data_IF_774550904872
#
_entry.id   IF_774550904872
#
_cell.length_a   1.000
_cell.length_b   1.000
_cell.length_c   1.000
_cell.angle_alpha   90.00
_cell.angle_beta   90.00
_cell.angle_gamma   90.00
#
_symmetry.space_group_name_H-M   'P 1'
#
loop_
_entity.id
_entity.type
_entity.pdbx_description
1 polymer ?
#
# COMPACT_ATOMS: atom_id res chain seq x y z
N UNK A 1 -9.25 -13.14 -52.69
CA UNK A 1 -10.16 -13.14 -51.89
C UNK A 1 -9.83 -12.33 -50.62
N UNK A 2 -9.78 -10.89 -50.73
CA UNK A 2 -8.82 -10.18 -49.36
C UNK A 2 -9.62 -9.83 -48.41
N UNK A 3 -9.29 -10.66 -47.31
CA UNK A 3 -9.61 -11.01 -45.65
C UNK A 3 -9.23 -9.41 -45.22
N UNK A 4 -10.08 -8.22 -45.33
CA UNK A 4 -9.57 -7.15 -44.83
C UNK A 4 -10.48 -7.25 -43.39
N UNK A 5 -9.38 -7.94 -42.53
CA UNK A 5 -9.52 -7.67 -41.15
C UNK A 5 -9.59 -6.30 -40.99
N UNK A 6 -10.61 -5.53 -40.71
CA UNK A 6 -10.43 -4.27 -39.95
C UNK A 6 -10.03 -4.67 -38.28
N UNK A 7 -8.77 -4.22 -37.89
CA UNK A 7 -8.98 -3.65 -36.83
C UNK A 7 -9.19 -2.63 -36.22
N UNK A 8 -10.79 -3.06 -36.28
CA UNK A 8 -11.11 -2.47 -35.10
C UNK A 8 -10.87 -2.48 -33.38
N UNK A 9 -9.86 -1.67 -33.40
CA UNK A 9 -9.62 -1.32 -32.12
C UNK A 9 -10.94 -1.02 -31.02
N UNK A 10 -11.16 -2.44 -30.36
CA UNK A 10 -12.24 -2.80 -29.88
C UNK A 10 -11.81 -1.73 -28.35
N UNK A 11 -12.73 -0.80 -27.97
CA UNK A 11 -13.11 0.15 -26.80
C UNK A 11 -13.08 -0.95 -25.30
N UNK A 12 -12.44 -0.65 -24.68
CA UNK A 12 -12.78 -1.06 -22.94
C UNK A 12 -14.50 -1.09 -22.90
N UNK A 13 -14.85 -2.69 -21.78
CA UNK A 13 -16.31 -2.20 -21.19
C UNK A 13 -16.30 -1.56 -20.64
N UNK A 14 -17.90 -0.93 -20.58
CA UNK A 14 -18.25 0.65 -19.49
C UNK A 14 -18.04 -0.08 -17.97
N UNK A 15 -17.95 -1.39 -17.91
CA UNK A 15 -17.53 -2.15 -17.04
C UNK A 15 -16.24 -1.16 -16.18
N UNK A 16 -15.52 -1.50 -16.75
CA UNK A 16 -13.97 -1.05 -16.39
C UNK A 16 -14.22 0.18 -15.50
N UNK A 17 -15.27 1.11 -15.95
CA UNK A 17 -14.94 3.00 -15.61
C UNK A 17 -15.41 2.38 -14.18
N UNK A 18 -17.09 1.69 -14.10
CA UNK A 18 -17.57 1.67 -12.89
C UNK A 18 -16.39 1.41 -11.78
N UNK A 19 -15.48 0.20 -12.17
CA UNK A 19 -14.87 -0.49 -11.25
C UNK A 19 -13.46 0.30 -10.70
N UNK A 20 -13.22 1.09 -12.09
CA UNK A 20 -12.05 2.08 -11.84
C UNK A 20 -12.67 3.34 -10.64
N UNK A 21 -13.68 3.74 -10.69
CA UNK A 21 -13.90 4.88 -9.90
C UNK A 21 -14.30 4.39 -8.60
N UNK A 22 -15.10 3.01 -8.72
CA UNK A 22 -15.34 2.11 -7.11
C UNK A 22 -14.36 2.33 -6.24
N UNK A 23 -13.11 1.71 -7.28
CA UNK A 23 -12.12 1.10 -6.62
C UNK A 23 -11.11 2.69 -6.21
N UNK A 24 -11.03 3.57 -7.03
CA UNK A 24 -10.88 5.11 -6.60
C UNK A 24 -10.91 5.86 -5.68
N UNK A 25 -12.34 5.79 -5.11
CA UNK A 25 -12.94 6.42 -3.93
C UNK A 25 -12.63 5.16 -2.65
N UNK A 26 -12.64 4.10 -2.84
CA UNK A 26 -12.67 3.46 -1.63
C UNK A 26 -10.93 3.80 -1.63
N UNK A 27 -10.26 3.70 -2.26
CA UNK A 27 -8.45 4.24 -2.02
C UNK A 27 -8.59 5.43 -1.61
N UNK A 28 -9.26 6.16 -1.65
CA UNK A 28 -9.20 7.42 -1.22
C UNK A 28 -9.47 7.38 0.59
N UNK A 29 -10.89 6.73 0.37
CA UNK A 29 -11.06 6.49 1.83
C UNK A 29 -9.97 5.90 2.88
N UNK A 30 -9.72 4.74 2.47
CA UNK A 30 -8.26 4.18 3.32
C UNK A 30 -7.06 4.76 3.05
N UNK A 31 -6.63 5.27 2.22
CA UNK A 31 -5.81 6.38 2.15
C UNK A 31 -5.83 7.65 2.91
N UNK A 32 -6.94 8.50 2.60
CA UNK A 32 -7.51 9.13 3.73
C UNK A 32 -7.42 8.76 5.35
N UNK A 33 -7.87 8.05 5.69
CA UNK A 33 -8.09 7.57 7.25
C UNK A 33 -6.20 7.08 7.11
N UNK A 34 -5.70 6.61 6.25
CA UNK A 34 -4.05 6.37 6.68
C UNK A 34 -3.34 7.01 6.49
N UNK A 35 -4.01 8.35 6.18
CA UNK A 35 -2.64 9.70 6.07
C UNK A 35 -2.79 10.48 7.67
N UNK A 36 -3.90 10.03 8.01
CA UNK A 36 -4.05 10.64 9.69
C UNK A 36 -3.59 9.97 10.78
N UNK A 37 -4.35 8.48 10.47
CA UNK A 37 -4.01 7.92 11.49
C UNK A 37 -2.97 7.57 12.18
N UNK A 38 -1.76 8.08 12.11
CA UNK A 38 -0.60 7.79 13.07
C UNK A 38 -0.66 9.22 13.86
N UNK A 39 -0.87 10.19 13.33
CA UNK A 39 -0.88 11.32 14.19
C UNK A 39 -2.37 11.31 15.44
N UNK A 40 -3.22 10.89 14.81
CA UNK A 40 -4.39 10.62 15.82
C UNK A 40 -4.17 9.91 16.63
N UNK A 41 -3.11 8.80 16.52
CA UNK A 41 -2.98 8.02 17.67
C UNK A 41 -2.18 8.73 18.64
N UNK A 42 -0.94 9.15 18.14
CA UNK A 42 -0.25 9.98 18.90
C UNK A 42 -0.63 11.61 19.72
N UNK A 43 -1.01 12.16 18.97
CA UNK A 43 -1.39 13.53 19.10
C UNK A 43 -2.28 13.42 20.63
N UNK A 44 -1.95 14.57 21.55
CA UNK A 44 -2.90 14.42 22.86
C UNK A 44 -4.48 14.56 22.33
N UNK A 45 -5.24 14.26 23.81
CA UNK A 45 -6.69 14.70 23.56
C UNK A 45 -7.04 16.23 23.05
N UNK A 46 -6.09 17.23 23.97
CA UNK A 46 -6.77 18.37 23.59
C UNK A 46 -6.33 18.84 22.38
N UNK A 47 -5.21 18.02 21.68
CA UNK A 47 -4.76 18.44 20.58
C UNK A 47 -5.72 17.76 19.16
N UNK A 48 -6.64 17.04 19.60
CA UNK A 48 -7.65 16.03 19.19
C UNK A 48 -7.46 14.69 18.76
N UNK A 49 -6.38 14.16 19.25
CA UNK A 49 -6.05 13.13 19.29
C UNK A 49 -6.39 12.29 20.39
N UNK A 50 -5.88 10.83 20.37
CA UNK A 50 -6.28 10.02 21.40
C UNK A 50 -4.91 9.58 22.63
N UNK A 51 -4.00 10.22 22.72
CA UNK A 51 -2.85 10.26 23.61
C UNK A 51 -1.50 9.18 23.68
N UNK A 52 -1.86 7.87 22.33
CA UNK A 52 -0.82 6.53 22.61
C UNK A 52 0.18 7.25 22.45
N UNK A 53 1.15 6.81 23.68
CA UNK A 53 2.66 6.74 23.30
C UNK A 53 2.88 6.09 22.24
N UNK A 54 4.11 6.80 21.15
CA UNK A 54 4.30 6.45 20.29
C UNK A 54 4.66 4.96 19.81
N UNK A 55 5.48 4.05 20.44
CA UNK A 55 5.60 3.05 20.57
C UNK A 55 4.27 2.05 20.47
N UNK A 56 2.72 1.89 20.92
CA UNK A 56 1.96 1.91 20.91
C UNK A 56 0.74 2.07 19.94
N UNK A 57 1.23 3.21 19.61
CA UNK A 57 0.39 3.65 18.17
C UNK A 57 1.15 3.04 16.90
N UNK A 58 2.62 3.16 16.77
CA UNK A 58 2.96 2.11 15.80
C UNK A 58 2.80 0.68 15.88
N UNK A 59 2.68 -0.20 17.03
CA UNK A 59 2.26 -1.61 16.75
C UNK A 59 0.93 -1.46 16.07
N UNK A 60 -0.38 -0.49 16.42
CA UNK A 60 -1.73 -0.20 16.19
C UNK A 60 -1.83 -0.05 14.73
N UNK A 61 -0.50 0.68 14.55
CA UNK A 61 -0.71 1.05 12.77
C UNK A 61 -0.31 0.12 12.20
N UNK A 62 0.75 -0.86 12.61
CA UNK A 62 1.27 -1.97 11.89
C UNK A 62 0.83 -3.19 11.74
N UNK A 63 -0.35 -3.53 12.41
CA UNK A 63 -1.06 -4.84 12.87
C UNK A 63 -2.48 -4.42 12.19
N UNK A 64 -3.14 -3.11 11.91
CA UNK A 64 -4.27 -2.66 11.66
C UNK A 64 -3.97 -2.46 10.10
N UNK A 65 -2.65 -1.93 9.60
CA UNK A 65 -3.05 -1.81 8.42
C UNK A 65 -2.00 -3.02 7.65
N UNK A 66 -1.53 -4.36 8.22
CA UNK A 66 -0.89 -5.54 7.78
C UNK A 66 -1.99 -6.21 7.74
N UNK A 67 -3.24 -6.65 8.89
CA UNK A 67 -4.72 -6.93 8.68
C UNK A 67 -5.21 -6.96 7.54
N UNK A 68 -5.43 -5.59 7.20
CA UNK A 68 -6.01 -5.24 5.38
C UNK A 68 -5.38 -6.01 4.30
N UNK A 69 -4.12 -6.96 4.44
CA UNK A 69 -3.71 -7.77 3.62
C UNK A 69 -3.68 -9.19 3.79
N UNK A 70 -4.07 -9.33 5.03
CA UNK A 70 -4.49 -10.74 5.93
C UNK A 70 -5.99 -10.91 5.02
N UNK A 71 -6.88 -10.33 5.18
CA UNK A 71 -8.36 -10.59 5.57
C UNK A 71 -8.75 -10.85 4.35
N UNK A 72 -8.27 -10.65 2.93
CA UNK A 72 -8.83 -10.56 1.94
C UNK A 72 -8.10 -12.20 1.60
N UNK A 73 -7.97 -12.73 1.55
CA UNK A 73 -7.85 -14.41 1.57
C UNK A 73 -9.25 -14.54 2.34
N UNK A 74 -9.97 -14.40 3.66
CA UNK A 74 -10.92 -15.02 3.94
C UNK A 74 -12.06 -14.93 2.94
N UNK A 75 -11.79 -13.02 2.52
CA UNK A 75 -13.47 -12.48 2.21
C UNK A 75 -13.08 -13.17 0.60
N UNK A 76 -11.79 -13.00 0.04
CA UNK A 76 -12.19 -13.58 -1.24
C UNK A 76 -12.81 -15.23 -1.15
N UNK A 77 -12.37 -16.28 -0.62
CA UNK A 77 -12.97 -17.64 -0.40
C UNK A 77 -14.42 -17.47 0.04
N UNK A 78 -15.05 -16.28 0.72
CA UNK A 78 -16.80 -16.31 1.41
C UNK A 78 -17.51 -15.71 0.15
N UNK A 79 -16.26 -14.93 -0.33
CA UNK A 79 -16.78 -14.49 -1.90
C UNK A 79 -17.65 -15.27 -2.79
N UNK A 80 -16.74 -15.92 -3.19
CA UNK A 80 -16.39 -17.13 -4.29
C UNK A 80 -17.31 -18.58 -4.20
N UNK A 81 -17.33 -18.62 -2.77
CA UNK A 81 -18.61 -19.65 -1.88
C UNK A 81 -20.01 -19.41 -1.54
N UNK A 82 -19.43 -18.52 -1.20
CA UNK A 82 -21.51 -18.06 -0.93
C UNK A 82 -22.28 -16.99 -1.36
N UNK A 83 -21.24 -15.50 -1.92
CA UNK A 83 -21.77 -14.14 -1.89
C UNK A 83 -22.13 -13.64 -2.78
N UNK A 84 -20.77 -14.15 -3.76
CA UNK A 84 -20.88 -13.61 -4.84
C UNK A 84 -19.94 -12.35 -5.43
N UNK A 85 -19.15 -11.85 -6.24
CA UNK A 85 -17.81 -11.12 -6.11
C UNK A 85 -18.54 -9.66 -5.67
N UNK A 86 -19.82 -8.93 -6.39
CA UNK A 86 -20.83 -7.93 -6.42
C UNK A 86 -21.24 -7.89 -4.81
N UNK A 87 -22.13 -8.91 -4.57
CA UNK A 87 -22.67 -8.70 -3.21
C UNK A 87 -21.70 -8.20 -1.74
N UNK A 88 -20.27 -9.12 -2.18
CA UNK A 88 -19.12 -9.14 -1.48
C UNK A 88 -18.32 -7.69 -1.24
N UNK A 89 -18.26 -6.59 -2.52
CA UNK A 89 -18.02 -5.08 -3.08
C UNK A 89 -19.06 -4.53 -2.09
N UNK A 90 -20.46 -4.64 -2.26
CA UNK A 90 -21.25 -3.82 -1.53
C UNK A 90 -21.06 -4.14 0.25
N UNK A 91 -21.10 -5.68 0.41
CA UNK A 91 -20.84 -5.84 2.16
C UNK A 91 -19.43 -5.28 2.75
N UNK A 92 -18.74 -5.33 1.93
CA UNK A 92 -17.39 -5.00 2.01
C UNK A 92 -17.36 -3.60 2.52
N UNK A 93 -17.69 -2.65 1.35
CA UNK A 93 -17.42 -1.16 0.99
C UNK A 93 -18.59 -0.43 2.49
N UNK A 94 -19.67 -1.36 2.71
CA UNK A 94 -20.78 -0.57 3.44
C UNK A 94 -20.10 -0.65 5.30
N UNK A 95 -19.49 -1.75 5.49
CA UNK A 95 -18.67 -2.33 6.72
C UNK A 95 -17.61 -1.46 6.66
N UNK A 96 -16.84 -0.96 5.64
CA UNK A 96 -15.42 0.18 5.93
C UNK A 96 -16.71 1.60 6.01
N UNK A 97 -17.57 1.61 5.06
CA UNK A 97 -18.39 3.10 5.65
C UNK A 97 -18.61 3.51 7.20
N UNK A 98 -19.13 2.34 7.88
CA UNK A 98 -19.43 2.30 9.10
C UNK A 98 -17.74 2.51 9.66
N UNK A 99 -17.28 1.74 9.80
CA UNK A 99 -15.62 1.72 10.37
C UNK A 99 -15.41 3.04 10.39
N UNK A 100 -15.15 4.08 9.33
CA UNK A 100 -14.89 5.10 8.87
C UNK A 100 -15.91 6.41 9.79
N UNK A 101 -16.82 6.18 9.83
CA UNK A 101 -18.28 6.71 10.80
C UNK A 101 -17.49 6.33 11.89
N UNK A 102 -17.70 5.63 12.68
CA UNK A 102 -17.23 5.39 14.05
C UNK A 102 -15.54 5.68 14.08
N UNK A 103 -15.11 5.81 13.44
CA UNK A 103 -13.57 6.93 13.69
C UNK A 103 -14.22 8.13 13.85
N UNK A 104 -15.27 8.94 12.99
CA UNK A 104 -16.20 10.21 13.04
C UNK A 104 -16.33 10.36 14.10
N UNK A 105 -17.53 9.70 14.83
CA UNK A 105 -18.33 10.15 15.44
C UNK A 105 -18.21 9.24 17.31
N UNK A 106 -16.81 9.05 17.31
CA UNK A 106 -16.37 8.13 18.64
C UNK A 106 -15.09 8.65 18.88
N UNK A 107 -14.75 9.55 19.30
CA UNK A 107 -13.14 10.36 20.19
C UNK A 107 -13.06 9.65 21.03
N UNK A 108 -12.71 8.12 21.04
CA UNK A 108 -12.27 7.27 22.42
C UNK A 108 -11.39 5.71 21.50
N UNK A 109 -10.81 5.69 22.54
CA UNK A 109 -10.08 3.76 22.47
C UNK A 109 -10.98 2.86 21.66
N UNK A 110 -11.81 2.77 22.54
CA UNK A 110 -13.02 1.84 21.83
C UNK A 110 -13.58 2.46 20.23
N UNK A 111 -13.69 3.68 20.20
CA UNK A 111 -14.47 4.22 18.61
C UNK A 111 -13.15 3.82 18.02
N UNK A 112 -11.89 3.81 18.01
CA UNK A 112 -10.25 3.43 17.74
C UNK A 112 -10.57 1.56 17.31
N UNK A 113 -10.59 1.29 18.09
CA UNK A 113 -10.39 -0.42 17.99
C UNK A 113 -11.48 -0.78 17.11
N UNK A 114 -12.74 -0.15 17.32
CA UNK A 114 -14.06 -0.54 16.55
C UNK A 114 -13.95 -0.52 14.94
N UNK A 115 -13.58 1.05 14.87
CA UNK A 115 -13.30 1.37 13.58
C UNK A 115 -12.60 0.73 12.87
N UNK A 116 -11.15 0.59 13.68
CA UNK A 116 -10.46 -0.38 12.59
C UNK A 116 -10.65 -2.27 12.56
N UNK A 117 -11.89 -2.72 13.06
CA UNK A 117 -11.77 -3.79 13.00
C UNK A 117 -12.74 -4.04 11.95
N UNK A 118 -13.91 -3.06 11.97
CA UNK A 118 -14.36 -2.11 10.56
C UNK A 118 -13.69 -2.89 9.63
N UNK A 119 -13.24 -1.80 9.23
CA UNK A 119 -12.22 -1.39 8.35
C UNK A 119 -11.44 -2.57 8.20
N UNK A 120 -10.50 -3.47 8.77
CA UNK A 120 -9.92 -4.24 8.68
C UNK A 120 -10.45 -5.85 7.32
N UNK A 121 -12.03 -6.03 8.36
CA UNK A 121 -13.03 -6.54 7.80
C UNK A 121 -13.69 -6.51 6.59
N UNK A 122 -13.95 -5.25 6.41
CA UNK A 122 -14.67 -4.45 5.14
C UNK A 122 -14.05 -4.63 3.87
N UNK A 123 -12.52 -4.56 4.22
CA UNK A 123 -11.66 -4.21 3.22
C UNK A 123 -11.46 -5.76 2.62
N UNK A 124 -11.31 -6.66 3.72
CA UNK A 124 -11.53 -8.14 3.52
C UNK A 124 -12.22 -8.81 2.50
N UNK A 125 -13.58 -8.32 2.03
CA UNK A 125 -14.65 -8.43 1.50
C UNK A 125 -14.67 -7.29 0.27
N UNK A 126 -14.09 -6.42 -0.05
CA UNK A 126 -14.02 -5.23 -0.95
C UNK A 126 -13.01 -5.84 -2.08
N UNK A 127 -11.53 -5.72 -1.17
CA UNK A 127 -10.18 -5.63 -2.40
C UNK A 127 -10.33 -6.68 -3.14
N UNK A 128 -10.47 -7.81 -3.30
CA UNK A 128 -9.94 -8.77 -3.56
C UNK A 128 -11.80 -9.15 -4.91
N UNK A 129 -12.53 -8.77 -4.62
CA UNK A 129 -13.88 -8.79 -5.28
C UNK A 129 -13.59 -7.56 -6.18
N UNK A 130 -13.19 -6.22 -6.06
CA UNK A 130 -13.32 -5.49 -6.65
C UNK A 130 -12.20 -5.87 -8.17
N UNK A 131 -10.90 -6.28 -7.52
CA UNK A 131 -9.98 -6.88 -8.41
C UNK A 131 -10.38 -8.03 -9.27
N UNK A 132 -11.47 -9.24 -9.02
CA UNK A 132 -12.11 -9.97 -9.43
C UNK A 132 -12.72 -9.80 -10.71
N UNK A 133 -13.76 -8.71 -10.18
CA UNK A 133 -14.76 -7.72 -11.15
C UNK A 133 -14.12 -7.70 -12.73
N UNK A 134 -12.74 -6.93 -12.32
CA UNK A 134 -11.55 -6.21 -13.57
C UNK A 134 -11.42 -7.34 -14.68
N UNK A 135 -11.13 -8.51 -14.11
CA UNK A 135 -10.48 -9.93 -14.99
C UNK A 135 -11.42 -10.03 -15.33
N UNK A 136 -13.22 -10.46 -14.48
CA UNK A 136 -14.35 -10.67 -15.62
C UNK A 136 -14.75 -10.25 -16.47
N UNK A 137 -14.49 -8.76 -16.54
CA UNK A 137 -14.48 -8.05 -17.81
C UNK A 137 -14.76 -8.72 -19.05
N UNK A 138 -13.39 -9.33 -19.19
CA UNK A 138 -12.81 -9.72 -20.36
C UNK A 138 -12.93 -11.44 -20.53
N UNK A 139 -12.83 -11.95 -21.90
CA UNK A 139 -12.24 -13.12 -21.99
C UNK A 139 -11.24 -13.87 -21.68
N UNK A 140 -11.41 -14.92 -21.60
CA UNK A 140 -9.67 -15.71 -21.37
C UNK A 140 -9.38 -15.45 -22.86
N UNK A 141 -7.95 -15.17 -22.58
CA UNK A 141 -6.76 -14.55 -23.75
C UNK A 141 -7.30 -13.02 -24.12
N UNK A 142 -8.04 -12.33 -23.73
CA UNK A 142 -8.04 -10.98 -24.28
C UNK A 142 -6.84 -10.14 -24.36
N UNK A 143 -6.01 -9.50 -24.98
CA UNK A 143 -4.92 -8.28 -25.35
C UNK A 143 -5.20 -7.03 -24.14
N UNK A 144 -6.17 -6.87 -24.19
CA UNK A 144 -6.92 -5.80 -23.46
C UNK A 144 -6.90 -5.67 -22.24
N UNK A 145 -6.67 -6.80 -21.05
CA UNK A 145 -6.47 -7.31 -20.06
C UNK A 145 -5.43 -6.68 -19.38
N UNK A 146 -4.16 -6.36 -19.68
CA UNK A 146 -3.31 -6.10 -19.07
C UNK A 146 -3.90 -4.32 -19.04
N UNK A 147 -3.95 -3.88 -20.28
CA UNK A 147 -4.12 -2.41 -20.18
C UNK A 147 -5.74 -2.20 -18.82
N UNK A 148 -6.28 -2.97 -19.00
CA UNK A 148 -7.43 -2.84 -18.14
C UNK A 148 -6.83 -2.80 -16.64
N UNK A 149 -5.98 -3.50 -16.42
CA UNK A 149 -5.11 -3.21 -15.03
C UNK A 149 -4.49 -2.39 -14.88
N UNK A 150 -3.91 -1.68 -15.85
CA UNK A 150 -3.00 -0.57 -15.82
C UNK A 150 -4.14 0.67 -15.31
N UNK A 151 -4.88 0.86 -16.30
CA UNK A 151 -6.39 1.49 -15.92
C UNK A 151 -6.79 1.46 -14.40
N UNK A 152 -6.93 0.67 -13.99
CA UNK A 152 -7.64 0.10 -12.53
C UNK A 152 -6.55 0.89 -12.05
N UNK A 153 -5.30 0.58 -11.58
CA UNK A 153 -4.46 0.67 -11.02
C UNK A 153 -3.82 2.42 -10.85
N UNK A 154 -4.12 2.93 -12.00
CA UNK A 154 -4.12 4.30 -12.39
C UNK A 154 -5.31 5.02 -11.34
N UNK A 155 -6.35 4.47 -10.95
CA UNK A 155 -7.90 4.64 -10.38
C UNK A 155 -7.13 4.51 -9.00
N UNK A 156 -6.59 3.63 -8.06
CA UNK A 156 -5.79 3.22 -6.78
C UNK A 156 -5.20 4.31 -6.61
N UNK A 157 -4.32 5.03 -7.59
CA UNK A 157 -2.88 5.87 -7.73
C UNK A 157 -3.23 6.87 -7.47
N UNK A 158 -4.74 7.31 -8.33
CA UNK A 158 -5.49 8.50 -8.23
C UNK A 158 -5.97 9.16 -6.46
N UNK A 159 -6.89 7.79 -6.22
CA UNK A 159 -7.33 7.80 -5.24
C UNK A 159 -6.13 8.11 -3.74
N UNK A 160 -5.44 7.47 -4.20
CA UNK A 160 -3.99 7.42 -3.21
C UNK A 160 -3.30 8.97 -2.89
N UNK A 161 -3.41 9.25 -4.06
CA UNK A 161 -3.18 10.66 -4.01
C UNK A 161 -3.88 12.10 -3.40
N UNK A 162 -4.69 11.51 -3.82
CA UNK A 162 -5.92 13.13 -3.55
C UNK A 162 -6.31 12.67 -2.13
N UNK A 163 -6.53 11.84 -1.49
CA UNK A 163 -6.76 11.38 -0.58
C UNK A 163 -6.36 12.27 0.99
N UNK A 164 -4.68 11.45 1.05
CA UNK A 164 -4.22 13.10 2.04
C UNK A 164 -4.21 14.05 1.97
N UNK A 165 -4.35 14.64 0.53
CA UNK A 165 -4.41 16.06 0.47
C UNK A 165 -6.14 16.68 0.99
N UNK A 166 -6.73 16.34 0.23
CA UNK A 166 -8.05 16.47 1.13
C UNK A 166 -8.24 16.32 2.87
N UNK A 167 -7.78 15.43 3.61
CA UNK A 167 -7.75 14.58 4.74
C UNK A 167 -7.04 15.89 5.58
N UNK A 168 -5.37 16.24 5.28
CA UNK A 168 -4.73 16.63 6.00
C UNK A 168 -5.45 18.34 5.50
N UNK A 169 -5.89 18.56 4.38
CA UNK A 169 -6.38 20.57 4.91
C UNK A 169 -7.81 20.59 5.56
N UNK A 170 -8.53 19.58 5.67
CA UNK A 170 -9.39 19.03 6.50
C UNK A 170 -9.04 19.66 8.11
N UNK A 171 -7.92 18.28 8.59
CA UNK A 171 -7.90 18.27 9.69
C UNK A 171 -6.45 19.38 10.09
N UNK A 172 -5.93 20.03 9.35
CA UNK A 172 -4.90 21.00 10.21
C UNK A 172 -5.06 22.40 9.74
N UNK A 173 -6.15 22.55 8.52
CA UNK A 173 -6.01 24.03 8.17
C UNK A 173 -7.72 24.90 8.75
N UNK A 174 -8.43 23.33 7.87
CA UNK A 174 -9.80 23.98 8.02
C UNK A 174 -10.70 24.08 9.30
N UNK A 175 -10.83 22.64 9.67
CA UNK A 175 -10.96 22.59 11.20
C UNK A 175 -10.38 22.18 12.19
N UNK A 176 -8.94 22.90 12.02
CA UNK A 176 -7.66 22.93 13.29
C UNK A 176 -8.52 24.58 14.04
N UNK A 177 -8.32 24.52 15.54
CA UNK A 177 -8.42 25.51 16.25
C UNK A 177 -7.70 25.42 17.40
N UNK A 178 -7.34 27.09 17.57
CA UNK A 178 -6.32 26.90 19.05
C UNK A 178 -7.76 26.84 19.97
N UNK A 179 -7.01 26.26 20.90
CA UNK A 179 -7.88 25.90 22.23
C UNK A 179 -6.78 26.16 22.99
N UNK A 180 -6.87 26.64 24.85
CA UNK A 180 -6.52 26.89 26.17
C UNK A 180 -6.39 25.98 26.12
N UNK A 181 -5.15 25.31 27.20
CA UNK A 181 -4.68 24.42 28.08
C UNK A 181 -5.19 24.82 29.10
N UNK A 182 -6.04 23.98 29.86
CA UNK A 182 -6.84 24.82 31.67
C UNK A 182 -5.92 24.39 32.70
N UNK A 183 -5.05 23.23 32.47
CA UNK A 183 -3.66 23.19 33.32
C UNK A 183 -2.76 23.95 33.35
N UNK A 184 -1.97 24.67 31.92
CA UNK A 184 -0.96 25.38 31.91
C UNK A 184 -1.07 26.78 31.46
N UNK A 185 -2.58 27.31 30.64
CA UNK A 185 -2.88 28.43 30.28
C UNK A 185 -2.36 28.41 29.01
N UNK A 186 -1.41 27.44 27.96
CA UNK A 186 -0.84 27.55 26.87
C UNK A 186 -2.21 27.70 25.83
N UNK A 187 -1.79 28.41 24.75
CA UNK A 187 -2.53 27.97 23.70
C UNK A 187 -2.02 26.89 22.66
N UNK A 188 -2.76 25.99 22.59
CA UNK A 188 -2.63 24.13 21.68
C UNK A 188 -3.44 24.32 20.90
N UNK A 189 -2.92 24.28 19.55
CA UNK A 189 -3.51 23.91 18.40
C UNK A 189 -4.24 22.20 18.44
N UNK A 190 -5.62 22.26 18.47
CA UNK A 190 -6.97 21.13 18.39
C UNK A 190 -6.86 20.84 16.40
N UNK A 191 -6.51 19.88 16.62
CA UNK A 191 -6.50 19.22 14.48
C UNK A 191 -8.34 18.89 14.45
N UNK A 192 -8.61 18.78 13.22
CA UNK A 192 -9.73 18.60 13.47
C UNK A 192 -9.96 16.74 12.46
N UNK A 193 -9.13 15.58 12.91
CA UNK A 193 -8.84 14.48 12.73
C UNK A 193 -10.52 13.76 12.80
N UNK A 194 -11.42 14.37 13.50
CA UNK A 194 -12.53 13.71 13.18
C UNK A 194 -13.46 14.37 11.68
N UNK A 195 -13.30 15.07 11.46
CA UNK A 195 -13.74 15.27 9.99
C UNK A 195 -12.77 15.19 8.19
N UNK A 196 -11.42 14.45 9.43
CA UNK A 196 -11.14 13.72 8.33
C UNK A 196 -11.42 12.04 7.65
N UNK A 197 -11.39 11.57 8.73
CA UNK A 197 -12.49 10.22 8.95
C UNK A 197 -13.81 10.61 8.18
N UNK A 198 -14.67 11.71 8.39
CA UNK A 198 -15.78 11.79 7.83
C UNK A 198 -15.48 12.07 6.23
N UNK A 199 -14.60 12.57 5.72
CA UNK A 199 -14.08 12.62 4.20
C UNK A 199 -13.87 11.28 3.77
N UNK A 200 -13.22 10.49 4.40
CA UNK A 200 -12.61 9.11 4.16
C UNK A 200 -14.21 8.56 4.30
N UNK A 201 -15.13 8.37 5.31
CA UNK A 201 -16.41 7.99 4.78
C UNK A 201 -17.42 7.78 4.23
N UNK A 202 -17.55 9.46 4.18
CA UNK A 202 -18.11 9.99 2.37
C UNK A 202 -17.63 9.55 1.03
N UNK A 203 -15.97 9.68 0.92
CA UNK A 203 -15.48 8.80 0.48
C UNK A 203 -15.97 7.37 -0.38
N UNK A 204 -15.74 6.32 0.93
CA UNK A 204 -16.57 5.28 1.01
C UNK A 204 -17.74 5.13 0.91
N UNK A 205 -18.93 6.39 1.21
CA UNK A 205 -20.30 6.19 0.47
C UNK A 205 -20.47 6.26 -0.97
N UNK A 206 -19.66 7.29 -1.26
CA UNK A 206 -19.49 7.85 -3.37
C UNK A 206 -19.21 6.94 -3.66
N UNK A 207 -18.42 5.83 -3.35
CA UNK A 207 -17.36 4.40 -3.92
C UNK A 207 -18.83 3.46 -4.27
N UNK A 208 -19.96 3.34 -2.82
CA UNK A 208 -20.96 2.31 -2.62
C UNK A 208 -22.05 2.71 -3.77
N UNK A 209 -22.51 4.18 -3.57
CA UNK A 209 -23.43 4.80 -4.30
C UNK A 209 -23.58 4.54 -5.87
N UNK A 210 -22.38 5.02 -6.23
CA UNK A 210 -21.74 4.37 -7.52
C UNK A 210 -21.94 3.08 -8.07
N UNK A 211 -21.12 2.33 -7.25
CA UNK A 211 -21.51 0.86 -7.50
C UNK A 211 -22.68 0.46 -6.64
N UNK A 212 -23.65 1.02 -6.46
CA UNK A 212 -25.13 0.14 -6.50
C UNK A 212 -26.01 0.73 -7.89
N UNK A 213 -25.65 1.43 -7.87
CA UNK A 213 -26.80 2.64 -8.95
C UNK A 213 -26.40 1.63 -10.32
N UNK A 214 -25.07 1.52 -10.65
CA UNK A 214 -24.55 1.31 -12.02
C UNK A 214 -24.27 0.06 -12.41
N UNK A 215 -23.40 -0.63 -11.21
CA UNK A 215 -23.47 -2.20 -11.58
C UNK A 215 -24.34 -3.17 -12.15
N UNK A 216 -25.59 -3.33 -11.72
CA UNK A 216 -26.22 -3.67 -13.00
C UNK A 216 -26.48 -3.43 -14.16
N UNK A 217 -26.39 -2.26 -14.66
CA UNK A 217 -26.39 -1.62 -15.78
C UNK A 217 -25.27 -2.19 -16.69
N UNK A 218 -24.06 -1.99 -15.90
CA UNK A 218 -22.44 -1.82 -16.53
C UNK A 218 -22.07 -3.01 -16.38
N UNK A 219 -22.12 -4.45 -15.50
CA UNK A 219 -21.39 -5.58 -14.98
C UNK A 219 -22.68 -6.32 -15.60
N UNK A 220 -23.99 -6.80 -15.91
CA UNK A 220 -24.72 -7.43 -16.03
C UNK A 220 -24.88 -8.61 -15.21
N UNK A 221 -24.72 -9.67 -15.68
CA UNK A 221 -24.73 -10.77 -13.75
C UNK A 221 -23.44 -11.40 -13.50
N UNK A 222 -22.33 -10.31 -14.15
CA UNK A 222 -20.86 -10.48 -13.90
C UNK A 222 -21.09 -10.82 -12.04
N UNK A 223 -20.11 -11.58 -11.17
CA UNK A 223 -20.25 -11.65 -10.04
C UNK A 223 -21.40 -11.81 -8.90
N UNK A 224 -22.69 -11.56 -9.84
CA UNK A 224 -23.60 -11.78 -8.98
C UNK A 224 -23.90 -12.94 -8.36
N UNK A 225 -23.52 -13.94 -8.76
CA UNK A 225 -23.94 -15.44 -8.23
C UNK A 225 -22.56 -15.82 -7.82
N UNK A 226 -22.20 -16.67 -6.60
CA UNK A 226 -21.18 -17.50 -6.04
C UNK A 226 -20.58 -18.04 -7.44
N UNK A 227 -18.82 -18.50 -7.27
CA UNK A 227 -18.71 -19.16 -8.04
C UNK A 227 -18.83 -20.65 -8.46
N UNK A 228 -19.54 -21.19 -7.54
CA UNK A 228 -19.91 -22.46 -6.36
C UNK A 228 -18.71 -23.19 -6.25
N UNK A 229 -18.60 -24.08 -5.49
CA UNK A 229 -16.97 -24.86 -5.15
C UNK A 229 -16.42 -25.70 -5.84
N UNK A 230 -17.14 -25.42 -7.11
CA UNK A 230 -16.87 -26.82 -8.27
C UNK A 230 -16.27 -25.76 -9.35
N UNK A 231 -15.57 -24.60 -9.34
CA UNK A 231 -14.66 -24.49 -9.90
C UNK A 231 -13.65 -25.47 -9.83
N UNK A 232 -13.47 -26.94 -10.00
CA UNK A 232 -12.67 -27.77 -10.92
C UNK A 232 -11.69 -26.58 -11.64
N UNK A 233 -10.29 -26.50 -11.37
CA UNK A 233 -8.95 -26.00 -12.11
C UNK A 233 -9.81 -26.91 -13.61
N UNK A 234 -10.42 -25.99 -14.02
CA UNK A 234 -10.81 -26.56 -15.42
C UNK A 234 -9.45 -27.44 -16.02
N UNK A 235 -9.59 -29.01 -15.99
CA UNK A 235 -8.98 -29.86 -16.71
C UNK A 235 -7.38 -29.03 -17.55
N UNK A 236 -6.36 -28.76 -16.56
CA UNK A 236 -5.20 -29.53 -16.10
C UNK A 236 -5.22 -30.55 -15.90
N UNK A 237 -5.13 -31.86 -15.74
CA UNK A 237 -4.67 -32.93 -15.45
C UNK A 237 -4.10 -32.94 -14.27
N UNK A 238 -4.25 -31.94 -12.78
CA UNK A 238 -3.38 -31.78 -12.04
C UNK A 238 -2.65 -33.28 -11.48
N UNK A 239 -1.55 -33.58 -11.85
CA UNK A 239 -0.68 -34.78 -11.95
C UNK A 239 -0.45 -34.54 -10.26
N UNK A 240 -0.92 -36.07 -10.08
CA UNK A 240 -0.83 -36.33 -8.57
C UNK A 240 0.64 -36.72 -8.50
N UNK A 241 1.52 -36.29 -9.17
CA UNK A 241 2.77 -36.56 -9.24
C UNK A 241 3.78 -36.25 -8.16
N UNK A 242 4.76 -36.54 -7.62
CA UNK A 242 5.48 -35.66 -6.31
C UNK A 242 6.09 -34.75 -7.13
N UNK A 243 6.49 -33.60 -6.64
CA UNK A 243 7.05 -32.46 -7.34
C UNK A 243 8.67 -32.43 -7.76
N UNK A 244 8.87 -31.89 -8.95
CA UNK A 244 10.05 -32.39 -9.85
C UNK A 244 10.80 -32.03 -9.17
N UNK A 245 12.66 -31.93 -9.11
CA UNK A 245 13.23 -31.22 -8.85
C UNK A 245 13.29 -29.90 -9.25
N UNK A 246 12.89 -29.25 -10.62
CA UNK A 246 12.93 -28.19 -11.06
C UNK A 246 11.73 -26.95 -10.41
N UNK A 247 10.51 -27.74 -10.40
CA UNK A 247 9.47 -26.93 -9.56
C UNK A 247 9.47 -27.36 -7.98
N UNK A 248 10.67 -28.04 -7.05
CA UNK A 248 11.01 -27.65 -5.82
C UNK A 248 12.16 -26.24 -5.81
N UNK A 249 13.13 -26.29 -7.00
CA UNK A 249 13.84 -25.42 -7.05
C UNK A 249 13.29 -23.91 -6.94
N UNK A 250 12.44 -24.10 -8.36
CA UNK A 250 10.81 -22.58 -9.15
C UNK A 250 10.53 -22.24 -7.09
N UNK A 251 10.05 -23.17 -6.25
CA UNK A 251 9.22 -22.78 -5.30
C UNK A 251 10.56 -22.22 -4.43
N UNK A 252 11.49 -22.72 -4.25
CA UNK A 252 12.23 -22.30 -3.61
C UNK A 252 13.10 -20.72 -3.81
N UNK A 253 13.00 -20.21 -4.79
CA UNK A 253 13.29 -19.21 -5.45
C UNK A 253 11.85 -18.16 -5.16
N UNK A 254 10.55 -18.40 -5.20
CA UNK A 254 9.83 -17.80 -4.71
C UNK A 254 9.30 -17.58 -3.45
N UNK A 255 10.00 -18.13 -2.71
CA UNK A 255 10.22 -18.15 -1.42
C UNK A 255 11.41 -17.38 -1.06
N UNK A 256 12.37 -16.84 -1.61
CA UNK A 256 13.31 -16.17 -1.67
C UNK A 256 12.90 -15.06 -1.61
N UNK A 257 12.67 -14.84 -2.81
CA UNK A 257 12.03 -13.49 -3.14
C UNK A 257 10.76 -12.85 -2.31
N UNK A 258 9.80 -14.00 -1.78
CA UNK A 258 9.24 -13.46 -0.58
C UNK A 258 9.67 -13.42 0.58
N UNK A 259 10.68 -13.50 1.18
CA UNK A 259 11.46 -12.46 2.30
C UNK A 259 12.47 -11.72 2.12
N UNK A 260 12.79 -11.08 0.84
CA UNK A 260 13.11 -10.59 0.51
C UNK A 260 11.89 -8.90 0.23
N UNK A 261 11.23 -9.55 -0.35
CA UNK A 261 9.99 -8.48 -0.20
C UNK A 261 9.36 -8.00 0.83
N UNK A 262 9.59 -8.92 2.00
CA UNK A 262 8.94 -8.33 3.66
C UNK A 262 9.81 -7.33 4.31
N UNK A 263 10.92 -7.45 3.59
CA UNK A 263 12.11 -6.24 4.55
C UNK A 263 12.25 -5.35 3.52
N UNK A 264 11.67 -5.68 2.31
CA UNK A 264 11.41 -3.98 1.29
C UNK A 264 10.23 -3.26 2.10
N UNK A 265 9.47 -3.92 1.99
CA UNK A 265 8.35 -3.12 2.05
C UNK A 265 8.15 -3.18 3.79
N UNK A 266 8.73 -3.60 4.58
CA UNK A 266 8.83 -3.00 6.20
C UNK A 266 9.59 -1.84 6.50
N UNK A 267 10.62 -2.24 5.85
CA UNK A 267 11.06 -0.33 5.22
C UNK A 267 10.23 1.21 4.72
N UNK A 268 9.90 0.18 3.97
CA UNK A 268 8.95 1.12 2.85
C UNK A 268 7.43 2.07 3.33
N UNK A 269 7.42 1.06 4.44
CA UNK A 269 6.01 1.20 5.06
C UNK A 269 6.43 2.49 6.25
N UNK A 270 7.55 2.51 6.69
CA UNK A 270 8.04 3.10 7.21
C UNK A 270 7.63 4.79 7.12
N UNK A 271 7.13 5.22 5.91
CA UNK A 271 6.41 6.00 5.16
C UNK A 271 5.07 6.62 6.05
N UNK A 272 4.38 5.56 6.62
CA UNK A 272 2.94 5.67 7.41
C UNK A 272 3.22 6.32 8.77
N UNK A 273 4.16 5.72 9.46
CA UNK A 273 4.35 5.57 10.65
C UNK A 273 5.65 6.20 11.18
N UNK A 274 6.55 6.01 10.97
CA UNK A 274 7.91 6.44 11.96
C UNK A 274 8.50 7.56 11.06
N UNK A 275 8.35 8.15 9.63
CA UNK A 275 8.47 9.25 8.93
C UNK A 275 7.55 10.25 9.44
N UNK A 276 6.16 9.69 8.92
CA UNK A 276 5.06 10.74 9.79
C UNK A 276 5.49 11.51 11.22
N UNK A 277 5.60 10.76 12.36
CA UNK A 277 5.86 11.63 13.32
C UNK A 277 7.65 12.11 13.12
N UNK A 278 8.80 12.09 12.44
CA UNK A 278 9.58 12.55 12.70
C UNK A 278 9.41 13.83 11.61
N UNK A 279 8.80 14.04 10.66
CA UNK A 279 7.97 15.25 9.69
C UNK A 279 7.31 15.86 10.58
N UNK A 280 5.93 15.51 10.97
CA UNK A 280 5.45 15.77 12.33
C UNK A 280 6.44 17.27 13.00
N UNK A 281 7.39 16.37 13.71
CA UNK A 281 8.47 16.90 14.86
C UNK A 281 9.15 17.59 13.68
N UNK A 282 9.83 17.21 13.13
CA UNK A 282 11.38 17.67 12.87
C UNK A 282 11.79 18.61 11.43
N UNK A 283 10.81 18.43 10.79
CA UNK A 283 10.97 18.47 9.19
C UNK A 283 10.74 19.84 9.34
N UNK A 284 11.09 21.19 8.50
CA UNK A 284 10.53 22.48 8.49
C UNK A 284 9.59 22.36 7.13
N UNK A 285 8.25 22.51 7.27
CA UNK A 285 7.32 22.57 6.22
C UNK A 285 6.50 23.80 5.94
N UNK A 286 7.65 25.05 6.19
CA UNK A 286 6.72 26.02 5.63
C UNK A 286 7.19 26.39 4.55
N UNK A 287 6.59 26.57 3.27
CA UNK A 287 7.11 26.89 2.11
C UNK A 287 6.08 28.08 2.02
N UNK A 288 6.47 29.38 1.52
CA UNK A 288 6.11 30.25 1.22
C UNK A 288 4.99 31.28 2.45
N UNK A 289 4.87 30.90 3.56
CA UNK A 289 4.02 31.44 4.73
C UNK A 289 3.27 30.26 4.85
N UNK A 290 2.93 28.94 4.29
CA UNK A 290 1.83 28.54 4.91
C UNK A 290 2.47 26.54 4.88
N UNK A 291 1.92 26.11 6.33
CA UNK A 291 2.44 25.11 6.85
C UNK A 291 1.64 24.02 5.87
N UNK A 292 2.70 23.04 5.38
CA UNK A 292 2.51 21.80 4.53
C UNK A 292 1.60 20.55 5.67
N UNK A 293 0.29 20.05 6.03
CA UNK A 293 -0.01 19.23 6.66
C UNK A 293 0.78 17.78 6.51
N UNK A 294 1.33 17.72 7.48
CA UNK A 294 1.97 16.42 7.61
C UNK A 294 1.49 15.31 6.24
N UNK A 295 0.10 14.67 6.76
CA UNK A 295 -0.28 13.75 6.16
C UNK A 295 -0.36 14.35 4.20
N UNK A 296 -0.07 14.98 3.61
CA UNK A 296 0.00 15.47 2.59
C UNK A 296 1.90 14.47 1.81
N UNK A 297 2.52 14.01 2.74
CA UNK A 297 3.96 13.84 2.23
C UNK A 297 3.60 12.11 1.92
N UNK A 298 2.00 11.73 2.46
CA UNK A 298 1.78 10.76 1.90
C UNK A 298 1.37 10.64 0.55
N UNK A 299 1.09 11.59 -0.03
CA UNK A 299 0.50 11.56 -1.47
C UNK A 299 1.83 12.03 -2.26
N UNK A 300 3.14 12.07 -1.57
CA UNK A 300 4.31 12.05 -2.83
C UNK A 300 4.71 11.00 -3.22
N UNK A 301 4.56 9.64 -2.56
CA UNK A 301 4.81 8.38 -3.55
C UNK A 301 3.31 8.06 -4.87
N UNK A 302 2.49 8.03 -4.63
CA UNK A 302 1.45 8.26 -5.64
C UNK A 302 1.71 9.12 -6.80
N UNK A 303 2.16 10.55 -6.83
CA UNK A 303 2.50 11.31 -7.29
C UNK A 303 4.21 10.81 -8.21
N UNK A 304 5.23 10.49 -7.70
CA UNK A 304 6.30 9.97 -8.24
C UNK A 304 5.99 8.91 -8.76
N UNK A 305 5.27 8.20 -8.35
CA UNK A 305 4.51 6.55 -9.48
C UNK A 305 3.92 6.78 -10.38
N UNK A 306 3.03 8.58 -10.82
CA UNK A 306 2.51 8.45 -11.94
C UNK A 306 3.28 9.10 -12.69
N UNK A 307 4.47 10.06 -12.21
CA UNK A 307 5.50 10.43 -12.94
C UNK A 307 6.95 9.46 -13.59
N UNK A 308 7.16 8.62 -12.37
CA UNK A 308 7.93 8.18 -12.95
C UNK A 308 7.85 6.51 -13.56
N UNK A 309 6.87 6.02 -13.87
CA UNK A 309 6.11 5.06 -14.41
C UNK A 309 6.59 4.36 -15.41
N UNK A 310 6.45 5.08 -16.49
CA UNK A 310 6.43 5.52 -17.95
C UNK A 310 7.95 5.28 -18.23
N UNK A 311 8.85 6.38 -17.31
CA UNK A 311 10.37 6.25 -17.59
C UNK A 311 10.96 4.96 -17.01
N UNK A 312 10.06 4.07 -16.07
CA UNK A 312 10.87 2.55 -15.78
C UNK A 312 10.50 2.02 -16.48
N UNK A 313 8.98 2.07 -17.02
CA UNK A 313 8.57 1.17 -18.10
C UNK A 313 9.22 1.39 -19.39
N UNK A 314 9.87 2.31 -19.71
CA UNK A 314 10.45 2.71 -21.35
C UNK A 314 11.80 2.21 -20.67
N UNK A 315 12.60 2.32 -19.67
CA UNK A 315 13.55 2.00 -19.18
C UNK A 315 13.76 0.36 -19.58
N UNK A 316 13.40 -0.35 -18.48
CA UNK A 316 13.14 -1.96 -18.65
C UNK A 316 12.97 -2.77 -19.84
N UNK A 317 11.97 -1.90 -21.01
CA UNK A 317 12.18 -2.34 -22.23
C UNK A 317 12.99 -2.04 -22.91
N UNK A 318 14.27 -1.05 -22.49
CA UNK A 318 15.30 -0.83 -23.62
C UNK A 318 15.98 -2.08 -23.82
N UNK A 319 16.95 -2.29 -24.92
CA UNK A 319 17.68 -3.31 -24.77
C UNK A 319 18.86 -3.37 -23.88
N UNK A 320 19.20 -2.86 -22.59
CA UNK A 320 20.01 -3.00 -21.77
C UNK A 320 18.91 -3.00 -20.39
N UNK A 321 17.98 -2.60 -20.40
CA UNK A 321 16.87 -3.34 -19.42
C UNK A 321 15.97 -4.71 -19.47
N UNK A 322 16.10 -4.92 -20.89
CA UNK A 322 15.95 -6.75 -20.88
C UNK A 322 16.98 -7.33 -20.63
N UNK A 323 18.35 -6.80 -20.13
CA UNK A 323 19.86 -7.58 -19.82
C UNK A 323 19.39 -7.74 -18.25
N UNK A 324 18.80 -7.15 -17.59
CA UNK A 324 18.76 -7.29 -16.20
C UNK A 324 18.09 -8.02 -15.80
N UNK A 325 18.30 -8.69 -14.91
CA UNK A 325 17.44 -9.95 -14.11
C UNK A 325 16.36 -9.62 -13.26
N UNK A 326 15.57 -10.43 -12.87
CA UNK A 326 14.65 -10.20 -12.04
C UNK A 326 15.56 -10.37 -10.30
N UNK A 327 16.53 -10.80 -10.46
CA UNK A 327 17.16 -10.87 -8.97
C UNK A 327 17.69 -9.67 -9.13
N UNK A 328 18.12 -9.45 -9.73
CA UNK A 328 19.13 -7.96 -9.77
C UNK A 328 18.33 -6.84 -10.29
N UNK A 329 17.37 -6.59 -10.42
CA UNK A 329 15.94 -5.54 -10.20
C UNK A 329 15.49 -5.55 -8.98
N UNK A 330 14.95 -6.65 -8.22
CA UNK A 330 15.05 -6.76 -6.73
C UNK A 330 16.16 -6.04 -5.89
N UNK A 331 17.31 -6.29 -6.02
CA UNK A 331 18.69 -6.47 -5.31
C UNK A 331 18.82 -4.14 -5.23
N UNK A 332 18.35 -3.96 -6.75
CA UNK A 332 18.51 -2.49 -6.67
C UNK A 332 17.69 -2.32 -5.91
N UNK A 333 16.57 -2.50 -6.21
CA UNK A 333 15.29 -2.07 -5.32
C UNK A 333 15.87 -1.78 -3.77
N UNK A 334 16.14 -3.09 -2.81
CA UNK A 334 16.44 -2.66 -1.62
C UNK A 334 17.75 -2.28 -1.37
N UNK A 335 18.69 -2.12 -2.75
CA UNK A 335 19.84 -0.76 -2.53
C UNK A 335 19.23 0.77 -2.14
N UNK A 336 17.96 1.29 -3.56
CA UNK A 336 17.69 2.40 -3.72
C UNK A 336 16.43 2.38 -2.39
N UNK A 337 15.81 1.60 -2.21
CA UNK A 337 15.32 1.88 -0.56
C UNK A 337 16.47 2.54 0.60
N UNK A 338 17.69 1.85 0.69
CA UNK A 338 18.65 2.13 2.16
C UNK A 338 18.95 3.06 1.82
N UNK A 339 19.45 4.02 0.32
CA UNK A 339 19.59 4.96 -0.19
C UNK A 339 18.79 6.27 0.21
N UNK A 340 17.48 5.99 0.17
CA UNK A 340 16.75 6.81 0.63
C UNK A 340 16.83 7.33 2.81
N UNK A 341 16.91 6.41 2.81
CA UNK A 341 17.36 5.97 4.72
C UNK A 341 18.47 6.70 4.69
N UNK A 342 19.95 7.21 3.86
CA UNK A 342 20.96 8.24 3.97
C UNK A 342 20.17 9.84 4.06
N UNK A 343 19.21 9.46 3.15
CA UNK A 343 18.53 11.24 3.10
C UNK A 343 17.61 11.45 4.60
N UNK A 344 17.26 10.70 5.19
CA UNK A 344 16.34 10.96 6.31
C UNK A 344 17.74 10.88 7.27
N UNK A 345 19.00 10.16 7.44
CA UNK A 345 20.15 10.55 7.99
C UNK A 345 20.82 12.00 7.69
N UNK A 346 20.35 11.96 7.19
CA UNK A 346 20.91 14.01 6.34
C UNK A 346 19.76 14.77 7.14
N UNK A 347 18.61 14.55 7.21
CA UNK A 347 18.23 15.24 7.78
C UNK A 347 18.34 15.58 9.56
N UNK A 348 18.90 14.54 9.69
CA UNK A 348 18.73 14.36 11.39
C UNK A 348 20.63 15.08 11.81
N UNK A 349 21.50 15.06 10.79
CA UNK A 349 22.38 15.73 10.63
C UNK A 349 22.34 16.91 10.45
N UNK A 350 21.88 17.83 9.77
CA UNK A 350 21.34 18.95 9.83
C UNK A 350 21.05 19.69 11.13
N UNK A 351 19.79 18.61 11.51
CA UNK A 351 20.05 19.25 13.10
C UNK A 351 20.97 19.37 13.73
N UNK A 352 22.22 18.76 13.57
CA UNK A 352 23.37 18.71 14.65
C UNK A 352 23.42 17.21 15.63
N UNK A 353 22.37 16.78 14.81
CA UNK A 353 22.77 15.16 15.32
C UNK A 353 23.57 14.19 15.11
N UNK A 354 23.77 13.24 15.45
CA UNK A 354 24.41 11.69 14.92
C UNK A 354 23.83 10.51 15.25
N UNK A 355 24.98 9.79 14.55
CA UNK A 355 24.07 8.04 14.81
C UNK A 355 24.29 8.15 16.31
N UNK A 356 23.30 7.78 17.21
CA UNK A 356 22.77 7.54 18.71
C UNK A 356 22.71 8.68 19.28
N UNK A 357 22.64 10.25 18.88
CA UNK A 357 22.23 11.74 19.42
C UNK A 357 21.68 11.93 18.37
N UNK A 358 20.09 11.82 18.68
CA UNK A 358 19.38 12.14 18.40
C UNK A 358 18.96 13.67 19.11
N UNK A 359 18.93 15.01 18.26
CA UNK A 359 18.78 16.68 18.83
C UNK A 359 17.14 16.15 19.40
N UNK A 360 16.86 16.66 20.61
CA UNK A 360 15.21 16.74 21.22
C UNK A 360 15.12 18.06 20.92
N UNK A 361 15.44 19.22 20.69
CA UNK A 361 15.13 20.44 20.21
C UNK A 361 14.41 20.46 18.83
N UNK A 362 12.99 20.87 19.58
CA UNK A 362 11.80 20.90 17.81
C UNK A 362 12.09 21.73 17.66
N UNK A 363 12.71 23.11 17.63
CA UNK A 363 12.88 24.70 17.23
C UNK A 363 13.70 24.09 16.32
N UNK A 364 14.25 23.43 16.19
CA UNK A 364 15.32 23.36 14.91
C UNK A 364 15.14 22.01 13.93
N UNK A 365 14.43 22.67 12.88
CA UNK A 365 14.05 22.05 12.07
C UNK A 365 15.01 21.82 10.56
N UNK A 366 14.63 20.49 10.50
CA UNK A 366 15.59 19.99 8.66
C UNK A 366 14.72 20.44 7.51
N UNK A 367 15.80 20.80 6.46
CA UNK A 367 14.93 21.02 5.32
C UNK A 367 14.11 20.23 4.59
N UNK A 368 13.06 20.42 4.18
CA UNK A 368 11.94 19.46 3.53
C UNK A 368 12.68 18.51 2.68
N UNK A 369 13.79 19.25 2.00
CA UNK A 369 14.52 18.20 0.67
C UNK A 369 14.97 17.31 1.02
N UNK A 370 15.35 16.65 2.18
CA UNK A 370 15.85 15.51 3.09
C UNK A 370 14.37 14.13 2.54
N UNK A 371 13.52 14.91 2.79
CA UNK A 371 12.04 14.00 2.80
C UNK A 371 11.46 13.51 1.68
N UNK A 372 11.82 14.60 0.33
CA UNK A 372 11.58 14.45 -1.12
C UNK A 372 12.54 13.80 -1.56
N UNK A 373 13.91 13.84 -1.31
CA UNK A 373 14.59 12.54 -1.51
C UNK A 373 14.68 11.60 -1.43
N UNK A 374 13.95 11.03 0.37
CA UNK A 374 13.72 9.97 0.44
C UNK A 374 12.06 9.12 -0.09
N UNK A 375 11.90 10.11 -0.11
CA UNK A 375 10.48 9.78 -1.18
C UNK A 375 10.62 9.20 -2.86
N UNK A 376 10.98 9.91 -3.35
CA UNK A 376 11.78 9.96 -4.53
C UNK A 376 12.82 8.23 -4.76
N UNK A 377 13.71 7.79 -4.03
CA UNK A 377 14.27 6.83 -3.56
C UNK A 377 13.68 6.06 -3.27
N UNK A 378 12.78 5.75 -2.56
CA UNK A 378 11.68 4.90 -1.88
C UNK A 378 10.95 4.25 -3.17
N UNK A 379 10.13 4.96 -3.99
CA UNK A 379 9.78 5.33 -5.12
C UNK A 379 10.33 4.39 -6.64
N UNK A 380 11.32 4.67 -6.73
CA UNK A 380 12.19 4.19 -7.45
C UNK A 380 12.49 2.71 -7.03
N UNK A 381 13.01 2.64 -5.90
CA UNK A 381 12.93 0.94 -5.86
C UNK A 381 11.95 0.62 -5.74
N UNK A 382 10.46 0.64 -5.22
CA UNK A 382 9.37 0.30 -5.38
C UNK A 382 9.20 0.14 -6.84
N UNK A 383 9.42 0.53 -7.95
CA UNK A 383 9.46 0.55 -8.97
C UNK A 383 10.24 -0.47 -9.97
N UNK A 384 11.79 -1.24 -9.44
CA UNK A 384 12.25 -1.85 -9.33
C UNK A 384 11.70 -2.96 -9.09
N UNK A 385 11.18 -3.17 -8.01
CA UNK A 385 10.70 -4.71 -7.38
C UNK A 385 9.12 -4.87 -7.41
N UNK A 386 7.90 -4.04 -6.91
CA UNK A 386 6.64 -4.30 -7.34
C UNK A 386 6.24 -5.13 -8.28
N UNK A 387 6.27 -4.64 -9.75
CA UNK A 387 5.54 -5.16 -10.92
C UNK A 387 6.21 -6.56 -11.46
N UNK A 388 7.75 -6.90 -10.47
CA UNK A 388 8.61 -7.85 -10.89
C UNK A 388 7.97 -9.25 -10.01
N UNK A 389 7.30 -8.90 -8.87
CA UNK A 389 7.01 -9.81 -7.35
C UNK A 389 5.87 -10.52 -8.25
N UNK A 390 4.74 -10.10 -8.31
CA UNK A 390 3.53 -10.81 -8.96
C UNK A 390 3.46 -11.84 -10.22
N UNK A 391 4.67 -10.97 -11.38
CA UNK A 391 4.72 -11.33 -12.36
C UNK A 391 5.61 -12.79 -11.79
N UNK A 392 6.56 -13.04 -11.41
CA UNK A 392 7.49 -14.19 -11.05
C UNK A 392 6.79 -14.99 -10.19
N UNK A 393 6.07 -15.17 -9.79
CA UNK A 393 5.12 -16.08 -8.77
C UNK A 393 4.41 -16.69 -9.55
N UNK A 394 4.01 -15.77 -10.56
CA UNK A 394 3.20 -16.85 -11.57
C UNK A 394 3.16 -17.47 -12.71
N UNK A 395 4.88 -17.03 -13.30
CA UNK A 395 5.69 -17.81 -14.26
C UNK A 395 6.35 -19.09 -13.14
N UNK A 396 6.73 -18.84 -12.66
CA UNK A 396 7.46 -20.13 -11.09
C UNK A 396 6.31 -21.21 -11.11
N UNK A 397 5.01 -21.02 -10.50
CA UNK A 397 4.37 -21.57 -9.57
C UNK A 397 4.18 -22.85 -10.47
N UNK A 398 4.27 -24.18 -10.21
CA UNK A 398 3.62 -25.47 -10.73
C UNK A 398 2.57 -24.60 -10.75
N UNK A 399 0.94 -25.45 -12.09
CA UNK A 399 0.08 -25.55 -12.02
C UNK A 399 -0.45 -25.85 -10.41
N UNK A 400 -0.33 -26.98 -9.99
CA UNK A 400 -0.97 -27.31 -8.89
C UNK A 400 -0.97 -26.58 -7.76
N UNK A 401 0.04 -25.94 -7.31
CA UNK A 401 0.04 -24.81 -6.27
C UNK A 401 0.19 -23.63 -6.50
N UNK A 402 0.08 -23.24 -7.93
CA UNK A 402 -0.64 -21.65 -8.25
C UNK A 402 -1.07 -20.45 -7.52
N UNK A 403 -2.13 -20.85 -7.28
CA UNK A 403 -3.21 -20.26 -5.94
C UNK A 403 -2.77 -20.21 -4.77
N UNK A 404 -1.94 -21.26 -4.34
CA UNK A 404 -1.50 -21.60 -2.97
C UNK A 404 -0.56 -20.53 -2.74
N UNK A 405 0.55 -20.14 -3.72
CA UNK A 405 1.56 -19.61 -3.78
C UNK A 405 1.65 -18.40 -4.14
N UNK A 406 0.30 -17.85 -4.85
CA UNK A 406 0.20 -16.57 -4.86
C UNK A 406 -0.02 -15.97 -3.69
N UNK A 407 -1.48 -16.54 -2.91
CA UNK A 407 -1.94 -16.55 -1.82
C UNK A 407 -1.02 -16.19 -0.72
N UNK A 408 0.09 -17.50 -0.52
CA UNK A 408 1.07 -16.68 0.61
C UNK A 408 2.24 -15.87 -0.07
N UNK A 409 2.16 -15.25 -1.06
CA UNK A 409 2.66 -13.92 -1.82
C UNK A 409 2.00 -12.81 -1.53
N UNK A 410 0.34 -12.62 -1.20
CA UNK A 410 -0.11 -11.24 -0.63
C UNK A 410 0.14 -11.37 0.78
N UNK A 411 0.32 -12.24 1.31
CA UNK A 411 0.72 -12.42 2.82
C UNK A 411 1.91 -11.77 2.93
N UNK A 412 2.76 -11.83 2.19
CA UNK A 412 3.70 -10.41 2.73
C UNK A 412 4.17 -9.18 2.95
N UNK A 413 2.66 -8.51 2.31
CA UNK A 413 2.18 -7.53 2.95
C UNK A 413 1.64 -7.26 3.78
N UNK A 414 1.05 -8.14 4.71
CA UNK A 414 0.75 -8.39 6.13
C UNK A 414 2.05 -8.07 7.15
N UNK A 415 2.97 -9.73 6.72
CA UNK A 415 4.16 -8.98 7.56
C UNK A 415 5.49 -8.22 7.69
N UNK A 416 4.99 -7.83 6.53
CA UNK A 416 5.45 -6.34 5.96
C UNK A 416 5.06 -5.64 7.00
N UNK A 417 3.57 -4.73 6.64
CA UNK A 417 3.33 -3.98 7.73
C UNK A 417 3.40 -4.42 9.52
N UNK A 418 3.10 -5.87 10.10
CA UNK A 418 3.79 -5.96 10.86
C UNK A 418 4.95 -5.54 11.21
N UNK A 419 5.90 -6.13 10.94
CA UNK A 419 7.26 -5.89 10.62
C UNK A 419 7.66 -4.42 10.82
N UNK A 420 7.23 -3.37 10.28
CA UNK A 420 7.16 -2.55 9.94
C UNK A 420 6.97 -1.46 11.22
N UNK A 421 5.61 -1.77 12.03
CA UNK A 421 5.00 -1.12 13.17
C UNK A 421 5.98 -1.85 14.26
N UNK A 422 6.43 -3.38 14.62
CA UNK A 422 7.33 -3.81 15.13
C UNK A 422 8.48 -2.41 15.10
N UNK A 423 9.02 -2.41 14.17
CA UNK A 423 10.70 -1.46 14.01
C UNK A 423 10.32 0.20 14.33
N UNK A 424 9.13 0.32 13.98
CA UNK A 424 8.93 2.11 14.32
C UNK A 424 8.37 2.33 15.73
N UNK A 425 8.16 1.31 16.65
CA UNK A 425 7.81 1.17 17.82
C UNK A 425 8.85 1.36 18.65
N UNK A 426 10.44 1.27 18.04
CA UNK A 426 11.91 1.00 18.57
C UNK A 426 12.31 2.52 18.63
N UNK A 427 11.46 3.88 17.84
CA UNK A 427 12.39 4.74 17.28
C UNK A 427 12.40 5.33 18.55
N UNK A 428 11.38 5.42 19.36
CA UNK A 428 11.19 6.33 20.04
C UNK A 428 12.44 5.62 21.40
N UNK A 429 12.27 4.59 21.85
CA UNK A 429 13.65 4.30 22.90
C UNK A 429 14.93 4.46 22.13
N UNK A 430 15.60 4.13 21.15
CA UNK A 430 16.71 3.89 19.90
C UNK A 430 17.00 5.13 19.58
N UNK A 431 16.38 6.50 18.90
CA UNK A 431 16.16 6.96 18.27
C UNK A 431 16.17 6.56 16.68
N UNK A 432 15.79 8.18 16.07
CA UNK A 432 15.58 7.96 14.59
C UNK A 432 16.72 7.67 13.67
N UNK A 433 18.00 8.38 14.53
CA UNK A 433 18.89 8.03 14.12
C UNK A 433 19.53 6.60 13.65
N UNK A 434 19.53 5.72 15.20
CA UNK A 434 19.37 4.47 15.36
C UNK A 434 19.11 3.63 14.39
N UNK A 435 17.69 3.84 14.26
CA UNK A 435 16.82 2.92 13.30
C UNK A 435 16.88 3.32 12.48
N UNK A 436 17.10 4.70 11.23
CA UNK A 436 17.29 4.57 10.23
C UNK A 436 18.64 4.36 9.52
N UNK A 437 19.91 4.24 10.37
CA UNK A 437 20.85 3.56 10.25
C UNK A 437 20.38 1.68 9.85
N UNK A 438 20.02 1.20 10.97
CA UNK A 438 20.33 -0.05 11.24
C UNK A 438 19.05 -0.40 9.70
N UNK A 439 18.14 0.08 9.89
CA UNK A 439 17.29 0.09 8.56
C UNK A 439 17.88 0.30 7.15
N UNK A 440 18.81 1.35 7.17
CA UNK A 440 19.42 1.19 6.02
C UNK A 440 20.36 0.23 5.48
N UNK A 441 21.39 0.14 7.12
CA UNK A 441 21.96 -0.96 6.49
C UNK A 441 22.02 -2.74 6.04
N UNK A 442 20.62 -2.92 6.84
CA UNK A 442 19.83 -4.08 6.75
C UNK A 442 19.84 -4.11 5.58
N UNK A 443 18.66 -3.63 4.69
CA UNK A 443 18.01 -3.32 3.35
C UNK A 443 19.20 -3.35 2.36
N UNK A 444 20.17 -2.39 2.60
CA UNK A 444 21.65 -2.41 1.43
C UNK A 444 21.89 -3.89 1.62
N UNK A 445 22.73 -4.53 2.96
CA UNK A 445 23.06 -5.30 3.06
C UNK A 445 22.17 -6.67 2.24
N UNK A 446 20.75 -6.49 2.37
CA UNK A 446 19.66 -7.91 1.57
C UNK A 446 19.87 -7.40 0.49
N UNK A 447 19.89 -6.13 -0.14
CA UNK A 447 20.09 -5.90 -2.02
C UNK A 447 21.37 -6.53 -2.15
N UNK A 448 22.55 -6.23 -1.75
CA UNK A 448 23.68 -6.90 -2.24
C UNK A 448 23.81 -8.33 -2.33
N UNK A 449 23.20 -8.73 -0.83
CA UNK A 449 23.00 -10.64 -1.06
C UNK A 449 21.81 -11.00 -2.43
N UNK A 450 20.80 -10.50 -2.74
CA UNK A 450 20.18 -10.62 -3.69
C UNK A 450 20.80 -10.52 -5.22
N UNK A 451 21.93 -9.46 -4.79
CA UNK A 451 22.85 -9.41 -6.52
C UNK A 451 23.84 -10.46 -6.61
N UNK A 452 24.41 -10.87 -5.38
CA UNK A 452 25.37 -12.29 -5.25
C UNK A 452 24.60 -13.42 -5.61
N UNK A 453 23.23 -13.61 -5.14
CA UNK A 453 22.24 -14.81 -5.45
C UNK A 453 22.10 -14.56 -7.05
N UNK A 454 22.14 -13.63 -7.88
CA UNK A 454 21.76 -13.85 -9.20
C UNK A 454 22.04 -14.92 -9.95
N UNK A 455 23.09 -15.05 -9.72
CA UNK A 455 23.61 -16.35 -10.80
C UNK A 455 22.79 -17.51 -10.09
N UNK A 456 22.53 -17.99 -8.96
CA UNK A 456 22.04 -19.15 -8.36
C UNK A 456 20.91 -19.48 -8.67
N UNK A 457 20.26 -17.81 -8.37
CA UNK A 457 18.52 -17.75 -8.87
C UNK A 457 18.16 -17.98 -9.96
N UNK A 458 18.91 -17.60 -11.37
CA UNK A 458 18.40 -17.45 -12.07
C UNK A 458 18.74 -19.18 -12.93
N UNK A 459 20.21 -19.99 -12.19
CA UNK A 459 19.91 -21.16 -12.37
C UNK A 459 18.67 -22.06 -11.99
N UNK A 460 18.22 -21.95 -11.07
CA UNK A 460 16.98 -22.61 -9.96
C UNK A 460 15.79 -22.18 -10.69
N UNK A 461 15.41 -20.89 -11.54
CA UNK A 461 14.62 -20.39 -12.78
C UNK A 461 14.18 -21.18 -13.65
N UNK A 462 15.41 -21.86 -14.27
CA UNK A 462 15.40 -22.96 -15.31
C UNK A 462 14.93 -22.34 -16.37
N UNK A 463 15.17 -21.22 -16.95
CA UNK A 463 14.98 -20.38 -18.18
C UNK A 463 13.90 -19.51 -17.97
N UNK A 464 12.97 -19.36 -16.77
CA UNK A 464 12.17 -18.18 -16.39
C UNK A 464 12.66 -17.19 -16.71
N UNK A 465 12.05 -15.93 -16.96
CA UNK A 465 12.56 -14.61 -17.00
C UNK A 465 11.39 -13.85 -16.57
#
# INVERSE_FOLDING_TARGET
>A
MDTNVENVKKKHPKGLYLVFLTGMWERFSYYGMRGILMLYLTKTFLEGGLAFDPQTASLIYGFATGLTYFTPLIGGWIADNFLGQRKAVLLGGLIMFFGEFVLFAMHSHIGLYLGLFLLIIGNGFFKPNISALVGGLYEPGDKRLDSAFSIFYMGINLGAFLAPLLTGLLTDNIFASNVTNPETGEIVMSFGYKYGFLAAAIGMLVSEVIFLLFAQKYLGDLGLHPKGGKKKVADAQVSDAPLTKEEKERITVIFVYFFFAIFFFAGFEQAGSSFTLYTDKFIDRVVGGFEIPTAWFQSVNPLFIVVLAPVFASFWNSKFGQTLTTPFKMGTGLILLGIGYFFMLGAVYERGGSIGNDPSDMAVKASLAWLVLTYLTHTMGELCLSPVGLSIVTKLSPPKLAGLLMGVWMTAAFFANAAGGVIASYVEKLGPSIVFTVISGFVILCGLGMVLLNKKLQRMMHGVK
#
